data_IF_318478772197
#
_entry.id   IF_318478772197
#
_cell.length_a   1.000
_cell.length_b   1.000
_cell.length_c   1.000
_cell.angle_alpha   90.00
_cell.angle_beta   90.00
_cell.angle_gamma   90.00
#
_symmetry.space_group_name_H-M   'P 1'
#
loop_
_entity.id
_entity.type
_entity.pdbx_description
1 polymer ?
#
# COMPACT_ATOMS: atom_id res chain seq x y z
N UNK A 1 -5.52 -15.46 -17.02
CA UNK A 1 -3.56 -15.33 -17.42
C UNK A 1 -2.99 -14.04 -17.22
N UNK A 2 -2.61 -13.64 -16.11
CA UNK A 2 -1.62 -12.23 -16.33
C UNK A 2 -0.24 -12.79 -16.64
N UNK A 3 0.11 -12.18 -17.59
CA UNK A 3 1.24 -12.29 -18.08
C UNK A 3 2.21 -10.75 -17.47
N UNK A 4 3.15 -10.44 -16.58
CA UNK A 4 4.05 -9.52 -16.09
C UNK A 4 5.04 -9.62 -16.90
N UNK A 5 5.52 -9.11 -18.12
CA UNK A 5 6.23 -9.05 -19.09
C UNK A 5 7.61 -8.21 -18.31
N UNK A 6 7.31 -7.20 -17.16
CA UNK A 6 8.27 -6.37 -17.09
C UNK A 6 9.01 -6.86 -16.18
N UNK A 7 9.97 -6.45 -15.34
CA UNK A 7 11.23 -6.78 -14.00
C UNK A 7 10.16 -6.66 -13.27
N UNK A 8 10.53 -7.29 -12.04
CA UNK A 8 9.13 -7.08 -10.92
C UNK A 8 9.75 -5.46 -9.90
N UNK A 9 9.03 -4.40 -10.09
CA UNK A 9 9.69 -3.54 -9.61
C UNK A 9 8.95 -4.46 -8.56
N UNK A 10 9.26 -3.42 -7.34
CA UNK A 10 8.93 -3.61 -5.90
C UNK A 10 7.49 -2.75 -6.27
N UNK A 11 6.32 -2.67 -5.58
CA UNK A 11 5.36 -1.66 -5.05
C UNK A 11 4.52 -1.64 -3.77
N UNK A 12 4.22 -0.57 -3.87
CA UNK A 12 3.03 -0.49 -2.66
C UNK A 12 1.90 -0.18 -3.61
N UNK A 13 0.58 -0.81 -3.17
CA UNK A 13 -0.36 -0.50 -3.84
C UNK A 13 -1.22 -0.86 -2.84
N UNK A 14 -2.92 0.36 -3.03
CA UNK A 14 -3.56 -0.35 -1.89
C UNK A 14 -5.38 0.79 -1.86
N UNK A 15 -6.50 0.05 -1.49
CA UNK A 15 -7.57 0.72 -1.36
C UNK A 15 -8.48 0.71 -0.56
N UNK A 16 -9.05 1.86 -0.08
CA UNK A 16 -10.19 1.74 0.99
C UNK A 16 -11.15 2.41 -0.12
N UNK A 17 -12.49 1.80 1.20
CA UNK A 17 -13.77 1.46 0.55
C UNK A 17 -14.41 2.63 1.75
N UNK A 18 -15.39 3.76 1.68
CA UNK A 18 -15.70 4.65 2.52
C UNK A 18 -17.56 4.54 2.86
N UNK A 19 -18.15 4.43 4.15
CA UNK A 19 -19.66 3.89 4.12
C UNK A 19 -20.82 5.43 3.17
N UNK A 20 -20.06 6.48 2.64
CA UNK A 20 -20.90 7.37 1.98
C UNK A 20 -20.79 7.16 0.26
N UNK A 21 -19.84 5.92 -0.30
CA UNK A 21 -19.48 5.30 -1.81
C UNK A 21 -18.28 5.78 -1.72
N UNK A 22 -17.76 6.85 -1.67
CA UNK A 22 -16.26 7.11 -1.51
C UNK A 22 -15.12 6.42 -1.68
N UNK A 23 -14.23 6.77 -2.56
CA UNK A 23 -13.03 5.58 -2.66
C UNK A 23 -11.76 5.89 -2.95
N UNK A 24 -10.55 5.71 -2.15
CA UNK A 24 -9.28 5.69 -2.44
C UNK A 24 -9.05 4.93 -2.95
N UNK A 25 -7.93 5.13 -4.27
CA UNK A 25 -6.48 3.98 -4.23
C UNK A 25 -5.13 4.85 -4.18
N UNK A 26 -4.35 4.41 -4.21
CA UNK A 26 -2.67 4.77 -3.98
C UNK A 26 -2.02 3.43 -5.23
N UNK A 27 -1.01 3.72 -5.87
CA UNK A 27 0.25 3.30 -6.29
C UNK A 27 1.22 3.64 -6.30
N UNK A 28 2.66 3.13 -5.74
CA UNK A 28 3.99 3.54 -5.71
C UNK A 28 4.74 2.22 -6.04
N UNK A 29 5.09 2.79 -6.82
CA UNK A 29 6.46 1.46 -7.56
C UNK A 29 7.39 2.25 -6.75
N UNK A 30 8.95 1.02 -6.13
CA UNK A 30 10.13 2.18 -6.18
C UNK A 30 11.06 0.82 -6.05
N UNK A 31 12.17 1.47 -6.08
CA UNK A 31 13.46 0.50 -6.53
C UNK A 31 13.80 0.25 -5.39
N UNK A 32 13.83 -0.94 -4.76
CA UNK A 32 15.15 -1.08 -3.43
C UNK A 32 16.46 -1.81 -3.99
N UNK A 33 17.21 -1.21 -2.91
CA UNK A 33 18.81 -1.66 -3.12
C UNK A 33 19.56 -3.09 -2.63
N UNK A 34 18.17 -3.60 -2.09
CA UNK A 34 18.49 -4.85 -0.98
C UNK A 34 17.50 -5.83 -2.06
N UNK A 35 17.05 -5.77 -3.20
CA UNK A 35 16.87 -6.99 -3.90
C UNK A 35 17.86 -7.83 -4.33
N UNK A 36 18.66 -8.18 -4.00
CA UNK A 36 20.08 -8.96 -4.12
C UNK A 36 19.82 -10.59 -4.10
N UNK A 37 19.20 -10.94 -3.40
CA UNK A 37 18.74 -12.18 -3.62
C UNK A 37 17.21 -12.36 -3.24
N UNK A 38 16.75 -14.07 -3.29
CA UNK A 38 15.38 -14.66 -3.35
C UNK A 38 15.00 -14.39 -1.14
N UNK A 39 14.46 -13.65 -1.19
CA UNK A 39 14.24 -13.67 -0.22
C UNK A 39 12.99 -13.31 -0.07
N UNK A 40 11.98 -14.47 0.58
CA UNK A 40 10.30 -14.45 0.72
C UNK A 40 9.99 -14.03 2.40
N UNK A 41 10.61 -13.66 2.90
CA UNK A 41 10.39 -12.44 3.94
C UNK A 41 9.56 -11.51 4.30
N UNK A 42 8.62 -11.40 5.15
CA UNK A 42 8.48 -10.10 4.87
C UNK A 42 9.57 -8.71 5.06
N UNK A 43 9.08 -7.72 4.43
CA UNK A 43 10.10 -6.51 4.87
C UNK A 43 9.44 -6.00 6.01
N UNK A 44 10.72 -5.78 6.60
CA UNK A 44 10.73 -4.69 7.65
C UNK A 44 10.82 -3.13 7.28
N UNK A 45 10.29 -2.32 8.01
CA UNK A 45 10.48 -0.85 7.63
C UNK A 45 12.21 -0.02 7.51
N UNK A 46 12.87 -0.90 8.35
CA UNK A 46 14.28 -0.56 8.30
C UNK A 46 14.87 -1.00 7.54
N UNK A 47 14.04 -2.39 6.18
CA UNK A 47 15.43 -2.92 5.56
C UNK A 47 14.87 -1.95 4.42
N UNK A 48 14.67 -0.87 4.54
CA UNK A 48 14.14 -0.06 3.43
C UNK A 48 15.18 0.93 3.02
N UNK A 49 16.37 0.77 1.88
CA UNK A 49 16.82 1.66 1.25
C UNK A 49 16.02 2.01 0.00
N UNK A 50 15.01 2.55 0.12
CA UNK A 50 14.16 2.97 -1.51
C UNK A 50 14.46 3.90 -2.35
N UNK A 51 14.73 3.71 -3.27
CA UNK A 51 14.50 4.80 -3.93
C UNK A 51 12.71 5.12 -4.53
N UNK A 52 11.93 6.02 -4.09
CA UNK A 52 10.27 6.09 -4.64
C UNK A 52 10.76 6.15 -6.37
N UNK A 53 10.05 5.56 -6.95
CA UNK A 53 9.25 6.09 -8.55
C UNK A 53 8.14 6.77 -8.56
N UNK A 54 7.94 7.30 -9.66
CA UNK A 54 6.39 8.39 -9.75
C UNK A 54 5.11 7.69 -8.97
N UNK A 55 4.65 7.81 -7.67
CA UNK A 55 3.37 7.37 -7.26
C UNK A 55 2.34 8.03 -7.97
N UNK A 56 1.09 7.20 -8.13
CA UNK A 56 -0.44 7.87 -8.14
C UNK A 56 -1.30 7.39 -7.39
N UNK A 57 -2.43 7.97 -7.82
CA UNK A 57 -3.62 7.64 -6.43
C UNK A 57 -4.69 8.33 -7.42
N UNK A 58 -5.76 7.88 -6.83
CA UNK A 58 -7.49 8.24 -7.06
C UNK A 58 -8.17 8.44 -5.81
N UNK A 59 -8.91 9.30 -6.00
CA UNK A 59 -10.02 9.79 -5.30
C UNK A 59 -11.73 10.16 -5.62
N UNK A 60 -12.24 9.22 -5.51
CA UNK A 60 -13.64 9.18 -5.92
C UNK A 60 -14.36 10.10 -4.42
N UNK A 61 -15.02 11.32 -4.73
CA UNK A 61 -15.51 11.89 -3.55
C UNK A 61 -17.12 11.38 -4.09
N UNK A 62 -17.87 9.83 -3.47
CA UNK A 62 -19.22 10.10 -3.74
C UNK A 62 -20.09 11.42 -3.47
N UNK A 63 -20.20 12.15 -3.04
CA UNK A 63 -21.02 13.21 -2.47
C UNK A 63 -20.81 14.35 -3.77
N UNK A 64 -19.69 14.48 -4.90
CA UNK A 64 -19.57 15.43 -5.72
C UNK A 64 -19.70 14.30 -7.38
N UNK A 65 -19.60 12.83 -6.81
CA UNK A 65 -19.87 12.22 -8.05
C UNK A 65 -18.76 12.63 -9.41
N UNK A 66 -17.71 12.95 -8.20
CA UNK A 66 -16.16 13.43 -8.67
C UNK A 66 -15.12 12.59 -8.43
N UNK A 67 -14.28 12.27 -9.96
CA UNK A 67 -13.21 11.46 -9.84
C UNK A 67 -11.80 12.41 -9.37
N UNK A 68 -11.06 12.43 -8.67
CA UNK A 68 -9.67 13.07 -8.38
C UNK A 68 -8.33 12.04 -8.82
N UNK A 69 -7.53 12.57 -9.86
CA UNK A 69 -6.14 11.68 -9.61
C UNK A 69 -5.23 12.45 -9.46
N UNK A 70 -4.48 12.04 -8.09
CA UNK A 70 -2.89 12.34 -8.01
C UNK A 70 -2.26 12.05 -8.64
N UNK A 71 -0.96 13.12 -8.94
CA UNK A 71 0.05 12.63 -9.64
C UNK A 71 1.42 12.45 -8.55
N UNK A 72 0.77 12.73 -7.52
CA UNK A 72 2.15 12.29 -5.90
C UNK A 72 0.95 11.41 -5.13
N UNK A 73 2.15 10.25 -4.76
CA UNK A 73 1.78 9.25 -4.03
C UNK A 73 3.28 9.41 -3.05
N UNK A 74 2.74 9.56 -1.52
CA UNK A 74 4.42 8.66 -0.71
C UNK A 74 3.19 7.91 0.00
N UNK A 75 4.42 6.59 0.36
CA UNK A 75 3.92 5.26 1.18
C UNK A 75 5.39 5.24 2.17
N UNK A 76 5.35 4.85 3.24
CA UNK A 76 6.11 5.10 4.55
C UNK A 76 5.35 3.42 5.24
N UNK A 77 6.40 2.81 5.70
CA UNK A 77 5.72 1.44 6.35
C UNK A 77 6.57 1.99 8.13
N UNK A 78 5.70 2.12 8.66
CA UNK A 78 6.02 2.33 10.48
C UNK A 78 6.29 0.84 10.50
N UNK A 79 6.90 1.01 12.00
CA UNK A 79 7.14 -0.42 12.74
C UNK A 79 6.07 0.67 13.67
N UNK A 80 5.02 -0.40 14.40
CA UNK A 80 3.86 -0.17 15.02
C UNK A 80 4.77 -1.04 16.66
N UNK A 81 4.39 0.51 17.35
CA UNK A 81 4.63 0.21 18.86
C UNK A 81 3.25 -1.06 19.38
N UNK A 82 3.67 -1.98 20.07
CA UNK A 82 2.75 -2.74 20.75
C UNK A 82 1.26 -1.90 21.04
N UNK A 83 -0.12 -2.08 20.53
CA UNK A 83 -1.07 -1.42 21.44
C UNK A 83 -2.01 -2.65 21.95
N UNK A 84 -3.01 -2.17 22.78
CA UNK A 84 -4.07 -3.15 23.04
C UNK A 84 -5.10 -3.50 21.87
N UNK A 85 -5.47 -4.85 21.62
CA UNK A 85 -6.23 -4.96 20.99
C UNK A 85 -5.95 -5.48 19.26
N UNK A 86 -5.09 -4.93 18.45
CA UNK A 86 -4.76 -5.39 17.43
C UNK A 86 -3.75 -6.38 17.62
N UNK A 87 -3.60 -7.51 16.41
CA UNK A 87 -2.30 -8.32 16.09
C UNK A 87 -1.38 -7.78 15.75
N UNK A 88 0.02 -7.70 16.63
CA UNK A 88 1.02 -7.09 16.22
C UNK A 88 2.03 -7.77 15.00
N UNK A 89 1.34 -9.24 15.26
CA UNK A 89 2.35 -10.22 14.49
C UNK A 89 1.23 -11.31 13.56
N UNK A 90 1.82 -11.87 12.66
CA UNK A 90 0.91 -12.66 11.49
C UNK A 90 0.81 -13.89 12.58
N UNK A 91 0.57 -14.88 11.94
CA UNK A 91 0.27 -16.51 12.18
C UNK A 91 1.94 -17.11 11.72
N UNK A 92 2.86 -16.27 11.31
CA UNK A 92 4.11 -16.86 11.26
C UNK A 92 5.08 -16.10 12.21
N UNK A 93 4.54 -15.12 13.29
CA UNK A 93 4.98 -14.28 13.76
C UNK A 93 5.88 -13.26 13.05
N UNK A 94 5.80 -12.73 12.10
CA UNK A 94 6.22 -11.72 11.41
C UNK A 94 5.69 -10.35 11.96
N UNK A 95 6.01 -9.03 11.95
CA UNK A 95 5.04 -7.98 12.34
C UNK A 95 4.60 -7.47 11.50
N UNK A 96 3.25 -7.05 11.75
CA UNK A 96 2.76 -6.70 10.78
C UNK A 96 2.86 -4.95 10.38
N UNK A 97 2.63 -4.53 9.51
CA UNK A 97 3.06 -2.81 9.01
C UNK A 97 2.12 -2.04 9.34
N UNK A 98 2.71 -0.92 9.51
CA UNK A 98 1.67 0.08 9.41
C UNK A 98 1.77 0.94 8.14
N UNK A 99 0.98 1.39 8.06
CA UNK A 99 1.53 2.01 6.37
C UNK A 99 0.51 3.69 6.55
N UNK A 100 1.75 4.64 6.38
CA UNK A 100 1.44 6.05 6.51
C UNK A 100 1.64 6.29 5.07
N UNK A 101 0.49 6.56 4.44
CA UNK A 101 0.12 7.26 2.91
C UNK A 101 -0.37 8.56 2.65
N UNK A 102 0.65 9.44 1.66
CA UNK A 102 0.18 10.56 1.55
C UNK A 102 -0.34 10.41 0.18
N UNK A 103 -1.26 10.94 -0.60
CA UNK A 103 -1.45 11.19 -1.86
C UNK A 103 -2.21 12.60 -1.74
N UNK A 104 -1.67 13.69 -3.28
CA UNK A 104 -2.02 15.04 -3.38
C UNK A 104 -1.88 15.37 -4.55
N UNK A 105 -2.76 16.55 -5.02
CA UNK A 105 -2.91 17.48 -5.65
C UNK A 105 -2.72 18.96 -5.57
N UNK A 106 -2.95 19.89 -6.63
CA UNK A 106 -3.00 20.85 -5.99
C UNK A 106 -4.59 21.57 -5.82
N UNK A 107 -5.34 20.77 -5.15
CA UNK A 107 -6.88 20.63 -4.57
C UNK A 107 -6.87 20.06 -3.68
N UNK A 108 -6.32 18.82 -3.56
CA UNK A 108 -6.40 17.92 -2.54
C UNK A 108 -5.29 17.24 -1.83
N UNK A 109 -5.51 17.00 -0.67
CA UNK A 109 -4.91 16.31 0.16
C UNK A 109 -5.18 15.44 0.79
N UNK A 110 -4.75 13.99 1.12
CA UNK A 110 -5.05 12.79 1.77
C UNK A 110 -4.10 12.40 2.39
N UNK A 111 -3.96 12.27 3.83
CA UNK A 111 -2.99 11.81 4.57
C UNK A 111 -3.51 10.71 4.76
N UNK A 112 -3.53 9.49 5.16
CA UNK A 112 -4.00 8.60 6.16
C UNK A 112 -2.28 7.44 7.18
N UNK A 113 -3.03 6.79 8.29
CA UNK A 113 -2.28 6.17 9.05
C UNK A 113 -3.20 4.84 8.76
N UNK A 114 -2.96 3.66 8.67
CA UNK A 114 -3.78 2.26 9.08
C UNK A 114 -2.59 1.38 8.68
N UNK A 115 -3.30 0.34 9.89
CA UNK A 115 -2.45 -0.62 10.53
C UNK A 115 -2.82 -1.91 9.49
N UNK A 116 -2.42 -2.91 9.18
CA UNK A 116 -2.10 -4.53 8.61
C UNK A 116 -2.61 -5.21 10.10
N UNK A 117 -4.19 -5.80 10.09
CA UNK A 117 -4.73 -6.71 11.12
C UNK A 117 -4.28 -8.05 10.41
N UNK A 118 -3.65 -8.25 9.50
CA UNK A 118 -3.26 -9.83 9.17
C UNK A 118 -2.62 -9.67 7.87
N UNK A 119 -2.12 -10.82 6.99
CA UNK A 119 -1.34 -10.96 6.39
C UNK A 119 -1.38 -12.56 5.32
N UNK A 120 -1.97 -12.00 3.91
CA UNK A 120 -1.53 -13.03 3.30
C UNK A 120 -0.78 -13.22 2.20
N UNK A 121 0.04 -13.85 2.30
CA UNK A 121 1.78 -14.43 1.64
C UNK A 121 1.43 -15.75 1.01
N UNK A 122 2.25 -15.02 -0.64
CA UNK A 122 2.37 -15.60 -1.62
C UNK A 122 3.86 -15.99 -2.44
N UNK A 123 4.68 -16.82 -3.14
CA UNK A 123 5.44 -16.45 -3.50
C UNK A 123 5.09 -17.59 -4.63
N UNK A 124 5.27 -17.65 -6.21
CA UNK A 124 5.77 -18.07 -7.06
C UNK A 124 6.95 -17.63 -8.56
N UNK A 125 7.36 -18.45 -9.21
CA UNK A 125 8.17 -18.17 -10.02
C UNK A 125 7.11 -18.29 -11.38
N UNK A 126 7.58 -17.56 -12.65
CA UNK A 126 6.98 -17.07 -13.20
C UNK A 126 8.44 -17.00 -14.49
N UNK A 127 7.68 -17.74 -15.70
CA UNK A 127 9.02 -17.45 -16.66
C UNK A 127 8.36 -15.90 -17.86
N UNK A 128 9.69 -15.58 -18.20
CA UNK A 128 9.52 -14.41 -18.75
C UNK A 128 9.65 -14.56 -20.30
N UNK A 129 9.62 -13.61 -20.95
CA UNK A 129 9.80 -14.04 -22.33
C UNK A 129 11.31 -13.75 -22.96
N UNK A 130 12.70 -13.14 -21.51
CA UNK A 130 13.71 -13.27 -22.26
C UNK A 130 14.39 -15.10 -21.68
N UNK A 131 13.68 -15.80 -21.47
CA UNK A 131 14.07 -17.09 -20.84
C UNK A 131 14.66 -16.77 -19.41
N UNK A 132 14.50 -15.83 -18.63
CA UNK A 132 14.54 -15.96 -17.07
C UNK A 132 13.08 -16.06 -16.40
N UNK A 133 13.76 -16.32 -15.01
CA UNK A 133 12.54 -16.37 -14.47
C UNK A 133 12.46 -15.34 -13.39
N UNK A 134 11.09 -14.52 -13.20
CA UNK A 134 10.82 -14.02 -12.20
C UNK A 134 9.85 -14.64 -10.57
N UNK A 135 11.26 -14.70 -10.29
CA UNK A 135 10.15 -14.86 -8.62
C UNK A 135 9.92 -13.77 -7.86
N UNK A 136 8.25 -13.97 -7.17
CA UNK A 136 7.89 -13.10 -7.01
C UNK A 136 7.19 -13.27 -5.87
N UNK A 137 7.39 -12.42 -5.06
CA UNK A 137 6.85 -12.16 -3.61
C UNK A 137 5.66 -11.54 -3.44
N UNK A 138 4.17 -11.47 -2.82
CA UNK A 138 3.19 -10.96 -2.83
C UNK A 138 3.04 -10.70 -1.48
N UNK A 139 2.35 -9.81 -1.13
CA UNK A 139 2.05 -9.67 0.36
C UNK A 139 0.75 -8.99 0.49
N UNK A 140 -0.66 -9.54 0.93
CA UNK A 140 -1.86 -8.49 1.19
C UNK A 140 -1.97 -8.35 2.39
N UNK A 141 -2.51 -7.05 2.97
CA UNK A 141 -3.03 -6.84 4.32
C UNK A 141 -4.46 -6.33 4.45
N UNK A 142 -5.56 -6.74 4.87
CA UNK A 142 -6.08 -5.90 5.36
C UNK A 142 -6.01 -5.36 6.43
N UNK A 143 -6.79 -3.93 6.16
CA UNK A 143 -6.51 -2.40 7.00
C UNK A 143 -7.83 -2.36 7.74
N UNK A 144 -7.19 -1.67 9.07
CA UNK A 144 -7.72 -0.68 9.79
C UNK A 144 -7.26 0.30 10.41
N UNK A 145 -8.16 1.47 9.78
CA UNK A 145 -7.45 3.18 9.60
C UNK A 145 -7.44 3.30 10.85
N UNK A 146 -6.45 3.97 11.35
CA UNK A 146 -6.52 4.43 12.86
C UNK A 146 -6.74 6.39 12.67
N UNK A 147 -5.97 6.83 11.34
CA UNK A 147 -6.47 8.29 11.42
C UNK A 147 -6.19 8.37 9.70
N UNK A 148 -7.47 9.44 9.17
CA UNK A 148 -7.15 9.53 7.95
C UNK A 148 -7.99 11.35 7.97
N UNK A 149 -6.65 12.02 7.52
CA UNK A 149 -7.46 13.64 7.18
C UNK A 149 -7.71 14.04 5.38
N UNK A 150 -8.75 14.15 4.94
CA UNK A 150 -9.32 14.65 3.42
C UNK A 150 -9.28 16.25 3.41
N UNK A 151 -7.75 17.11 3.13
CA UNK A 151 -8.39 18.07 3.07
C UNK A 151 -8.35 18.67 2.05
N UNK A 152 -9.56 19.39 1.16
CA UNK A 152 -10.12 20.02 -0.33
C UNK A 152 -10.87 21.19 -0.20
N UNK A 153 -11.41 22.27 -0.77
CA UNK A 153 -11.87 23.16 -0.80
C UNK A 153 -13.45 23.00 -0.30
N UNK A 154 -13.93 22.32 0.96
CA UNK A 154 -15.28 21.77 1.55
C UNK A 154 -13.99 22.28 2.77
N UNK A 155 -13.34 22.12 3.14
CA UNK A 155 -12.25 22.19 4.37
C UNK A 155 -11.72 20.75 4.96
N UNK A 156 -11.75 20.56 6.01
CA UNK A 156 -11.36 19.04 6.34
C UNK A 156 -12.42 17.72 7.02
N UNK A 157 -12.05 16.97 6.63
CA UNK A 157 -12.69 16.05 6.96
C UNK A 157 -11.71 14.47 7.70
N UNK A 158 -12.16 14.13 8.91
CA UNK A 158 -11.32 13.01 9.49
C UNK A 158 -12.29 11.85 8.90
N UNK A 159 -11.82 10.64 10.79
CA UNK A 159 -11.87 9.35 10.88
C UNK A 159 -13.99 9.24 11.23
N UNK A 160 -14.18 10.60 11.89
CA UNK A 160 -15.65 10.55 12.37
C UNK A 160 -16.39 11.01 11.22
N UNK A 161 -15.86 11.54 10.06
CA UNK A 161 -17.00 11.90 8.87
C UNK A 161 -17.51 10.64 8.68
N UNK A 162 -17.02 9.39 8.82
CA UNK A 162 -17.82 8.08 7.99
C UNK A 162 -17.83 7.13 9.17
N UNK A 163 -19.08 6.77 8.90
CA UNK A 163 -19.61 5.68 9.92
C UNK A 163 -18.51 4.04 10.01
N UNK A 164 -18.16 3.95 8.43
CA UNK A 164 -16.81 2.82 8.19
C UNK A 164 -16.02 3.16 7.33
N UNK A 165 -14.49 2.85 7.43
CA UNK A 165 -13.66 2.54 6.35
C UNK A 165 -13.29 1.17 5.85
N UNK A 166 -13.31 0.36 5.39
CA UNK A 166 -12.43 -0.62 4.73
C UNK A 166 -11.72 -0.58 3.30
N UNK A 167 -10.55 -1.46 3.71
CA UNK A 167 -9.64 -1.55 2.91
C UNK A 167 -8.56 -2.63 3.07
N UNK A 168 -7.67 -2.66 2.14
CA UNK A 168 -6.40 -3.44 1.61
C UNK A 168 -5.37 -2.98 1.44
N UNK A 169 -4.27 -3.23 1.75
CA UNK A 169 -3.05 -2.82 0.80
C UNK A 169 -1.89 -3.97 1.00
N UNK A 170 -1.06 -3.67 -0.26
CA UNK A 170 -0.14 -4.66 -0.96
C UNK A 170 1.24 -4.03 -0.78
N UNK A 171 2.39 -5.15 -0.41
CA UNK A 171 3.27 -4.81 -0.97
C UNK A 171 4.28 -6.30 -1.00
N UNK A 172 5.07 -5.54 -2.33
CA UNK A 172 5.05 -6.59 -3.24
C UNK A 172 5.96 -6.35 -3.97
N UNK A 173 7.01 -7.80 -4.57
CA UNK A 173 8.48 -7.22 -4.94
C UNK A 173 8.92 -8.62 -5.86
N UNK A 174 9.62 -8.58 -6.60
CA UNK A 174 9.70 -9.60 -7.53
C UNK A 174 11.86 -9.42 -7.80
N UNK A 175 12.20 -11.09 -7.98
CA UNK A 175 13.64 -10.85 -8.60
C UNK A 175 13.33 -11.83 -9.20
N UNK A 176 14.73 -11.21 -10.67
CA UNK A 176 14.74 -11.66 -11.91
C UNK A 176 16.14 -12.60 -11.74
N UNK A 177 16.11 -13.77 -12.26
CA UNK A 177 17.59 -14.56 -12.21
C UNK A 177 17.16 -15.48 -13.87
#
# INVERSE_FOLDING_TARGET
KVCVQAPSIPWFWGMLHFSDGSYLDWFLPHASLTLTAKDDRPWKARDFARLPLKGQGQWKDAGRQRTEQFARCEVELLEVEPGEGVPEFDEDGNPLPCFHVRVWNGRTQIGLLARAVARAHWTFDQPTRARMTSHFTYNEYPLEVDRITVLDERGVRTLEDWEWIHGNAEHSWGLLH
#
